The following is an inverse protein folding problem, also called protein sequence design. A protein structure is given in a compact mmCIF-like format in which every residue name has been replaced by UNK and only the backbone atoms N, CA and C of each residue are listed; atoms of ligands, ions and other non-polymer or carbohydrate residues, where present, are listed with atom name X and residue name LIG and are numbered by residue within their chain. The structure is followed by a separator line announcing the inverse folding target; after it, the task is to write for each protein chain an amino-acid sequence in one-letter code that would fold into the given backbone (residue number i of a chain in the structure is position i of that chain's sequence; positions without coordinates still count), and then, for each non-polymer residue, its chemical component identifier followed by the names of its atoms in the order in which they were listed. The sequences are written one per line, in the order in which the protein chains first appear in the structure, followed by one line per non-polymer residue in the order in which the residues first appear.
data_IF_618441094944
#
_entry.id   IF_618441094944
#
_cell.length_a   1.000
_cell.length_b   1.000
_cell.length_c   1.000
_cell.angle_alpha   90.00
_cell.angle_beta   90.00
_cell.angle_gamma   90.00
#
_symmetry.space_group_name_H-M   'P 1'
#
loop_
_entity.id
_entity.type
_entity.pdbx_description
1 polymer ?
#
# COMPACT_ATOMS: atom_id res chain seq x y z
N UNK A 1 12.05 -0.04 -9.53
CA UNK A 1 13.73 -0.40 -9.36
C UNK A 1 13.75 0.44 -10.61
N UNK A 2 15.47 0.55 -10.62
CA UNK A 2 15.89 1.39 -11.38
C UNK A 2 16.52 0.01 -12.79
N UNK A 3 16.31 0.19 -14.06
CA UNK A 3 17.08 -0.94 -15.06
C UNK A 3 18.25 -0.03 -15.55
N UNK A 4 19.66 0.01 -14.72
CA UNK A 4 20.49 0.61 -15.33
C UNK A 4 21.24 -0.05 -16.76
N UNK A 5 21.56 0.59 -17.61
CA UNK A 5 21.99 0.06 -19.01
C UNK A 5 20.68 -0.27 -20.02
N UNK A 6 19.48 0.04 -19.70
CA UNK A 6 18.65 -0.16 -20.94
C UNK A 6 18.14 1.08 -21.80
N UNK A 7 19.26 1.88 -21.20
CA UNK A 7 18.68 3.34 -22.10
C UNK A 7 17.56 4.41 -22.32
N UNK A 8 16.42 3.77 -21.60
CA UNK A 8 14.81 3.88 -21.77
C UNK A 8 14.47 4.93 -20.24
N UNK A 9 13.38 5.62 -20.15
CA UNK A 9 12.80 5.90 -18.93
C UNK A 9 12.21 4.66 -18.86
N UNK A 10 12.87 4.33 -17.21
CA UNK A 10 11.77 3.01 -16.81
C UNK A 10 11.03 3.85 -15.29
N UNK A 11 9.99 3.44 -15.36
CA UNK A 11 8.49 3.59 -14.61
C UNK A 11 8.90 3.34 -13.36
N UNK A 12 9.15 3.73 -12.37
CA UNK A 12 9.04 2.96 -10.72
C UNK A 12 7.56 3.07 -10.60
N UNK A 13 7.26 2.26 -9.28
CA UNK A 13 6.30 2.11 -8.25
C UNK A 13 6.70 2.39 -7.04
N UNK A 14 5.86 3.19 -5.91
CA UNK A 14 6.67 2.88 -5.16
C UNK A 14 5.07 2.87 -3.85
N UNK A 15 4.77 2.15 -3.04
CA UNK A 15 3.66 2.10 -2.20
C UNK A 15 4.71 2.72 -0.62
N UNK A 16 3.59 4.04 -0.25
CA UNK A 16 4.36 4.08 1.31
C UNK A 16 3.06 3.84 2.71
N UNK A 17 3.66 3.60 3.38
CA UNK A 17 2.60 3.17 4.66
C UNK A 17 3.37 3.96 6.10
N UNK A 18 2.33 4.07 6.20
CA UNK A 18 2.43 5.33 7.88
C UNK A 18 1.07 4.92 8.87
N UNK A 19 1.72 4.53 9.96
CA UNK A 19 0.37 4.32 10.96
C UNK A 19 -0.03 5.84 11.38
N UNK A 20 -1.19 6.30 11.83
CA UNK A 20 -1.64 6.79 12.26
C UNK A 20 -0.77 7.70 12.89
N UNK A 21 -1.05 9.40 13.28
CA UNK A 21 -0.49 9.67 14.07
C UNK A 21 -0.06 9.84 15.24
N UNK A 22 -1.30 9.03 16.50
CA UNK A 22 -0.97 8.43 17.05
C UNK A 22 -0.80 7.11 17.75
N UNK A 23 -0.17 6.81 16.48
CA UNK A 23 0.28 5.39 16.74
C UNK A 23 1.48 4.98 17.71
N UNK A 24 2.00 4.28 18.21
CA UNK A 24 3.37 4.21 18.99
C UNK A 24 4.54 3.97 18.19
N UNK A 25 4.16 3.49 17.01
CA UNK A 25 5.32 3.26 16.05
C UNK A 25 5.17 4.37 15.12
N UNK A 26 6.44 5.24 14.82
CA UNK A 26 6.69 6.11 14.04
C UNK A 26 7.77 5.82 12.93
N UNK A 27 7.21 5.06 12.12
CA UNK A 27 8.41 4.78 11.16
C UNK A 27 6.88 5.18 9.82
N UNK A 28 7.55 5.06 8.65
CA UNK A 28 7.08 4.80 7.38
C UNK A 28 7.76 3.95 6.57
N UNK A 29 7.52 2.89 6.02
CA UNK A 29 7.64 1.75 4.93
C UNK A 29 7.35 2.39 3.56
N UNK A 30 8.22 2.21 2.57
CA UNK A 30 8.76 2.44 1.17
C UNK A 30 8.88 0.86 0.79
N UNK A 31 7.65 1.03 0.55
CA UNK A 31 7.82 -0.55 -0.59
C UNK A 31 7.80 -0.38 -2.32
N UNK A 32 9.37 -0.72 -2.97
CA UNK A 32 9.24 -0.28 -4.23
C UNK A 32 8.77 -1.45 -5.41
N UNK A 33 7.86 -1.16 -5.85
CA UNK A 33 7.61 -2.38 -6.53
C UNK A 33 7.52 -2.33 -7.98
N UNK A 34 7.15 -3.51 -8.37
CA UNK A 34 7.25 -3.87 -10.57
C UNK A 34 5.79 -2.88 -10.91
N UNK A 35 4.68 -3.09 -10.22
CA UNK A 35 3.82 -2.29 -10.70
C UNK A 35 2.58 -1.61 -9.38
N UNK A 36 1.72 -0.67 -10.10
CA UNK A 36 0.87 -0.09 -9.05
C UNK A 36 -0.15 -1.25 -8.45
N UNK A 37 -0.09 -2.85 -8.87
CA UNK A 37 -0.79 -3.49 -8.51
C UNK A 37 -1.79 -3.53 -7.04
N UNK A 38 -2.74 -3.70 -6.63
CA UNK A 38 -3.58 -3.86 -5.36
C UNK A 38 -2.87 -4.68 -4.34
N UNK A 39 -2.28 -6.00 -5.68
CA UNK A 39 -1.79 -7.44 -4.85
C UNK A 39 -0.34 -7.16 -3.81
N UNK A 40 0.64 -5.87 -4.33
CA UNK A 40 1.75 -5.28 -3.67
C UNK A 40 0.84 -4.87 -2.05
N UNK A 41 -0.15 -3.80 -1.86
CA UNK A 41 -0.53 -3.69 -0.56
C UNK A 41 -1.55 -4.90 0.15
N UNK A 42 -2.16 -5.68 -0.57
CA UNK A 42 -2.60 -7.23 -0.04
C UNK A 42 -1.38 -7.72 0.97
N UNK A 43 -0.26 -8.02 0.08
CA UNK A 43 0.78 -8.88 0.52
C UNK A 43 1.33 -7.81 1.86
N UNK A 44 1.89 -7.01 1.68
CA UNK A 44 1.95 -5.75 2.91
C UNK A 44 1.20 -5.86 4.36
N UNK A 45 0.10 -6.07 4.08
CA UNK A 45 -0.79 -6.05 5.35
C UNK A 45 -1.41 -7.52 5.58
N UNK A 46 -0.68 -8.39 5.36
CA UNK A 46 -0.87 -9.77 5.63
C UNK A 46 -1.96 -10.48 4.86
N UNK A 47 -2.42 -9.77 3.83
CA UNK A 47 -3.84 -10.64 3.43
C UNK A 47 -3.64 -12.06 2.81
N UNK A 48 -4.38 -12.78 3.10
CA UNK A 48 -4.52 -14.29 2.43
C UNK A 48 -3.44 -15.27 3.78
N UNK A 49 -3.22 -14.75 4.82
CA UNK A 49 -2.94 -15.35 5.68
C UNK A 49 -4.17 -15.43 7.22
N UNK A 50 -3.16 -15.63 8.28
CA UNK A 50 -4.00 -15.42 9.69
C UNK A 50 -3.57 -14.26 10.18
N UNK A 51 -2.46 -13.48 9.40
CA UNK A 51 -2.12 -12.18 9.86
C UNK A 51 -2.83 -11.28 9.33
N UNK A 52 -3.83 -11.18 8.53
CA UNK A 52 -4.44 -10.40 7.71
C UNK A 52 -5.21 -9.14 8.37
N UNK A 53 -4.59 -7.73 8.22
CA UNK A 53 -4.71 -6.74 8.79
C UNK A 53 -6.42 -6.53 8.49
N UNK A 54 -7.08 -5.58 9.71
CA UNK A 54 -8.37 -5.49 9.38
C UNK A 54 -8.59 -4.05 10.17
N UNK A 55 -8.08 -2.79 10.05
CA UNK A 55 -8.02 -1.73 10.41
C UNK A 55 -8.78 -0.61 9.73
N UNK A 56 -8.26 0.90 9.96
CA UNK A 56 -9.10 1.76 9.18
C UNK A 56 -7.96 2.15 8.14
N UNK A 57 -8.30 2.46 6.91
CA UNK A 57 -7.13 2.68 6.00
C UNK A 57 -7.41 4.52 5.16
N UNK A 58 -6.63 4.71 5.70
CA UNK A 58 -6.55 6.71 4.87
C UNK A 58 -5.95 6.39 3.36
N UNK A 59 -6.69 6.41 2.28
CA UNK A 59 -6.58 6.19 0.84
C UNK A 59 -6.77 7.32 0.12
N UNK A 60 -6.40 7.47 -0.95
CA UNK A 60 -7.02 8.34 -2.25
C UNK A 60 -8.10 7.69 -3.22
N UNK A 61 -8.87 6.50 -2.57
CA UNK A 61 -10.00 5.78 -3.63
C UNK A 61 -9.27 5.54 -4.68
N UNK A 62 -7.74 4.83 -5.23
CA UNK A 62 -7.40 4.74 -5.88
C UNK A 62 -7.91 2.99 -5.73
N UNK A 63 -8.43 2.36 -7.18
CA UNK A 63 -9.18 0.77 -6.84
C UNK A 63 -8.00 -0.14 -7.12
N UNK A 64 -6.94 -0.04 -6.78
CA UNK A 64 -5.55 -1.06 -6.04
C UNK A 64 -6.58 -1.58 -4.42
N UNK A 65 -7.01 -0.72 -3.84
CA UNK A 65 -7.19 -0.97 -2.60
C UNK A 65 -8.63 -1.34 -2.20
N UNK A 66 -9.41 -1.73 -2.38
CA UNK A 66 -10.85 -2.36 -3.20
C UNK A 66 -10.93 -3.56 -2.81
N UNK A 67 -9.98 -4.35 -3.22
CA UNK A 67 -10.13 -5.91 -2.41
C UNK A 67 -9.67 -6.09 -1.18
N UNK A 68 -8.80 -4.80 -0.85
CA UNK A 68 -8.50 -4.53 1.21
C UNK A 68 -9.69 -4.92 1.70
N UNK A 69 -10.45 -3.69 0.69
CA UNK A 69 -12.02 -3.29 1.48
C UNK A 69 -12.49 -4.41 1.65
N UNK A 70 -13.03 -4.89 0.98
CA UNK A 70 -13.82 -6.25 0.46
C UNK A 70 -13.29 -7.49 1.23
N UNK A 71 -12.08 -7.29 1.80
CA UNK A 71 -11.39 -8.45 2.66
C UNK A 71 -11.72 -7.86 4.30
N UNK A 72 -12.28 -6.68 4.63
CA UNK A 72 -12.57 -6.81 6.00
C UNK A 72 -11.68 -4.84 6.51
N UNK A 73 -10.80 -4.58 5.46
CA UNK A 73 -10.08 -3.44 6.14
C UNK A 73 -11.75 -1.94 5.73
N UNK A 74 -11.49 -1.06 6.67
CA UNK A 74 -12.85 -0.14 6.98
C UNK A 74 -11.75 0.67 5.80
N UNK A 75 -12.63 1.77 4.50
CA UNK A 75 -11.92 2.43 3.67
C UNK A 75 -12.23 4.19 5.38
N UNK A 76 -11.48 4.70 4.84
CA UNK A 76 -11.69 6.25 6.11
C UNK A 76 -11.13 7.48 5.00
N UNK A 77 -12.32 8.02 4.18
CA UNK A 77 -11.88 8.61 3.36
C UNK A 77 -10.93 10.01 3.77
N UNK A 78 -10.37 10.93 2.67
CA UNK A 78 -9.39 11.91 3.21
C UNK A 78 -10.49 13.20 3.22
N UNK A 79 -10.31 13.66 4.43
CA UNK A 79 -10.96 15.24 4.51
C UNK A 79 -9.79 15.56 3.71
N UNK A 80 -9.46 16.37 2.39
CA UNK A 80 -9.13 17.03 1.82
C UNK A 80 -9.67 17.98 1.48
#
# INVERSE_FOLDING_TARGET
MLKPGEGKTHRAYLWAYAPGAFEDIKAVVYDFCESRSGAHARRFLGHGTDKAWKGSLTCDDFSGYKALIASGVTEVGCLA
#
